data_IF_404650315266
#
_entry.id   IF_404650315266
#
_cell.length_a   1.000
_cell.length_b   1.000
_cell.length_c   1.000
_cell.angle_alpha   90.00
_cell.angle_beta   90.00
_cell.angle_gamma   90.00
#
_symmetry.space_group_name_H-M   'P 1'
#
loop_
_entity.id
_entity.type
_entity.pdbx_description
1 polymer ?
#
# COMPACT_ATOMS: atom_id res chain seq x y z
N UNK A 1 -1.16 -8.85 23.82
CA UNK A 1 -1.54 -8.50 22.60
C UNK A 1 -2.31 -9.90 22.23
N UNK A 2 -3.85 -9.50 22.74
CA UNK A 2 -4.43 -10.97 22.52
C UNK A 2 -5.46 -10.01 21.06
N UNK A 3 -5.43 -9.67 20.99
CA UNK A 3 -6.00 -9.13 19.03
C UNK A 3 -5.60 -10.02 18.43
N UNK A 4 -4.72 -10.92 18.07
CA UNK A 4 -4.33 -12.33 17.34
C UNK A 4 -5.58 -13.04 17.50
N UNK A 5 -6.01 -13.08 18.90
CA UNK A 5 -6.90 -14.39 19.03
C UNK A 5 -8.22 -14.30 18.34
N UNK A 6 -8.84 -15.44 17.61
CA UNK A 6 -10.24 -15.05 17.21
C UNK A 6 -11.46 -14.39 17.34
N UNK A 7 -11.47 -14.24 18.85
CA UNK A 7 -12.31 -13.98 19.56
C UNK A 7 -12.56 -12.37 19.93
N UNK A 8 -11.02 -11.94 19.36
CA UNK A 8 -10.27 -10.44 19.80
C UNK A 8 -10.94 -10.08 20.76
N UNK A 9 -10.56 -10.77 22.08
CA UNK A 9 -11.15 -9.85 22.84
C UNK A 9 -11.08 -8.31 23.68
N UNK A 10 -10.17 -8.15 23.21
CA UNK A 10 -9.65 -6.97 23.03
C UNK A 10 -10.43 -5.45 22.23
N UNK A 11 -11.15 -6.30 21.52
CA UNK A 11 -11.38 -5.65 20.28
C UNK A 11 -10.98 -4.53 19.71
N UNK A 12 -10.15 -5.30 19.04
CA UNK A 12 -8.70 -4.54 18.73
C UNK A 12 -9.15 -4.19 17.20
N UNK A 13 -9.22 -2.91 16.50
CA UNK A 13 -8.99 -2.65 14.98
C UNK A 13 -8.22 -3.29 13.95
N UNK A 14 -8.85 -4.06 13.37
CA UNK A 14 -7.51 -5.14 12.60
C UNK A 14 -7.22 -3.91 11.44
N UNK A 15 -5.83 -3.77 11.04
CA UNK A 15 -5.41 -3.04 9.47
C UNK A 15 -5.49 -4.06 8.58
N UNK A 16 -5.50 -5.18 8.70
CA UNK A 16 -5.37 -6.55 7.70
C UNK A 16 -5.88 -7.73 8.73
N UNK A 17 -6.78 -8.27 7.42
CA UNK A 17 -7.19 -9.87 7.70
C UNK A 17 -7.67 -10.74 6.79
N UNK A 18 -6.74 -11.60 6.68
CA UNK A 18 -6.82 -12.84 5.78
C UNK A 18 -8.68 -13.68 5.61
N UNK A 19 -8.92 -13.91 4.93
CA UNK A 19 -9.98 -14.40 4.70
C UNK A 19 -9.19 -16.29 5.45
N UNK A 20 -9.99 -16.67 6.17
CA UNK A 20 -9.30 -18.44 6.07
C UNK A 20 -9.15 -19.23 4.45
N UNK A 21 -8.17 -19.52 4.50
CA UNK A 21 -7.27 -20.37 3.42
C UNK A 21 -7.27 -19.60 2.44
N UNK A 22 -6.77 -18.14 2.44
CA UNK A 22 -6.02 -17.30 1.44
C UNK A 22 -5.09 -17.15 2.07
N UNK A 23 -4.04 -17.15 0.92
CA UNK A 23 -2.66 -16.53 0.80
C UNK A 23 -2.52 -15.31 1.37
N UNK A 24 -1.48 -15.20 2.17
CA UNK A 24 -0.98 -13.44 2.72
C UNK A 24 -0.46 -13.35 1.47
N UNK A 25 -0.06 -12.75 0.60
CA UNK A 25 0.49 -12.26 -0.16
C UNK A 25 1.86 -10.93 0.05
N UNK A 26 2.23 -10.73 1.64
CA UNK A 26 3.11 -10.01 1.85
C UNK A 26 2.20 -8.44 2.59
N UNK A 27 2.85 -8.00 2.90
CA UNK A 27 2.32 -6.40 3.43
C UNK A 27 4.03 -5.85 3.31
N UNK A 28 3.75 -3.77 3.06
CA UNK A 28 4.58 -3.26 3.28
C UNK A 28 4.15 -2.41 4.61
N UNK A 29 5.24 -1.88 5.30
CA UNK A 29 5.07 -1.03 6.42
C UNK A 29 5.94 0.09 6.48
N UNK A 30 5.77 1.17 6.40
CA UNK A 30 6.74 2.65 6.34
C UNK A 30 6.06 2.72 7.75
N UNK A 31 6.96 2.45 8.90
CA UNK A 31 6.76 2.80 10.45
C UNK A 31 7.50 4.32 10.81
N UNK A 32 6.54 5.38 10.91
CA UNK A 32 7.49 6.23 11.48
C UNK A 32 7.20 6.26 12.65
N UNK A 33 7.92 5.41 13.95
CA UNK A 33 7.63 5.05 15.31
C UNK A 33 8.42 4.60 15.77
N UNK A 34 8.90 4.41 16.90
CA UNK A 34 10.34 4.04 17.60
C UNK A 34 10.34 2.28 17.46
N UNK A 35 8.81 1.83 17.66
CA UNK A 35 8.49 0.56 17.80
C UNK A 35 7.12 0.00 16.77
N UNK A 36 7.86 -1.25 16.77
CA UNK A 36 6.00 -2.12 15.57
C UNK A 36 6.16 -3.67 16.46
N UNK A 37 5.31 -3.28 16.68
CA UNK A 37 5.03 -4.86 17.62
C UNK A 37 3.62 -5.53 16.07
N UNK A 38 4.59 -7.32 15.99
CA UNK A 38 3.67 -8.01 14.80
C UNK A 38 3.38 -8.58 15.47
N UNK A 39 2.09 -9.83 15.63
CA UNK A 39 1.87 -10.80 16.10
C UNK A 39 0.80 -11.74 15.12
N UNK A 40 1.58 -12.72 15.14
CA UNK A 40 1.21 -13.19 13.97
C UNK A 40 0.49 -14.87 14.46
N UNK A 41 -0.93 -15.23 14.30
CA UNK A 41 -2.14 -16.24 14.82
C UNK A 41 -1.52 -17.45 14.29
N UNK A 42 -0.85 -17.77 13.20
CA UNK A 42 -0.66 -19.15 12.92
C UNK A 42 1.36 -19.52 12.77
N UNK A 43 2.09 -20.22 12.94
CA UNK A 43 3.41 -20.70 12.90
C UNK A 43 3.62 -20.64 11.21
N UNK A 44 3.80 -19.70 10.70
CA UNK A 44 3.70 -19.09 9.10
C UNK A 44 4.96 -18.50 8.50
N UNK A 45 6.47 -19.30 8.29
CA UNK A 45 7.62 -18.36 7.55
C UNK A 45 6.97 -17.20 7.25
N UNK A 46 7.17 -16.17 7.87
CA UNK A 46 7.35 -15.15 7.28
C UNK A 46 8.46 -14.10 7.00
N UNK A 47 8.67 -13.76 5.63
CA UNK A 47 9.88 -12.67 5.45
C UNK A 47 9.56 -11.51 5.71
N UNK A 48 10.09 -11.25 6.68
CA UNK A 48 10.18 -9.78 7.12
C UNK A 48 11.57 -8.74 6.49
N UNK A 49 11.11 -7.72 6.00
CA UNK A 49 12.41 -7.17 5.47
C UNK A 49 11.81 -5.72 6.11
N UNK A 50 13.20 -5.14 7.08
CA UNK A 50 12.84 -3.58 7.22
C UNK A 50 13.63 -2.59 6.38
N UNK A 51 12.98 -1.87 5.94
CA UNK A 51 13.83 -0.47 5.29
C UNK A 51 13.28 0.99 6.19
N UNK A 52 14.56 1.60 6.56
CA UNK A 52 14.71 2.85 7.50
C UNK A 52 14.78 3.59 6.56
N UNK A 53 14.71 3.72 5.16
CA UNK A 53 14.57 5.21 4.71
C UNK A 53 13.08 5.66 4.65
N UNK A 54 12.77 5.91 5.63
CA UNK A 54 11.50 7.08 5.33
C UNK A 54 11.15 7.38 4.33
N UNK A 55 10.24 7.21 3.55
CA UNK A 55 9.61 7.80 2.42
C UNK A 55 8.27 7.98 2.83
N UNK A 56 7.44 9.29 2.25
CA UNK A 56 5.99 9.91 2.41
C UNK A 56 5.66 9.64 1.26
N UNK A 57 6.14 9.39 0.43
CA UNK A 57 5.32 8.50 -0.75
C UNK A 57 4.90 7.20 -0.92
N UNK A 58 3.20 7.21 -1.10
CA UNK A 58 2.60 5.61 -1.37
C UNK A 58 2.84 5.17 -2.54
N UNK A 59 2.20 3.86 -2.74
CA UNK A 59 2.00 3.84 -4.74
C UNK A 59 0.33 3.62 -4.17
N UNK A 60 -0.29 4.00 -5.03
CA UNK A 60 -1.70 3.92 -5.07
C UNK A 60 -1.93 2.52 -5.52
N UNK A 61 -1.23 1.82 -6.37
CA UNK A 61 -1.76 0.27 -6.79
C UNK A 61 -1.89 -0.57 -5.49
N UNK A 62 -1.21 0.05 -4.32
CA UNK A 62 -1.11 -1.10 -2.94
C UNK A 62 -2.20 -0.80 -2.45
N UNK A 63 -2.75 -1.65 -1.62
CA UNK A 63 -3.64 -1.26 -0.43
C UNK A 63 -2.44 -1.11 0.65
N UNK A 64 -3.11 -0.30 1.48
CA UNK A 64 -2.32 -0.19 2.93
C UNK A 64 -3.58 0.26 3.94
N UNK A 65 -2.73 1.25 5.30
CA UNK A 65 -3.27 1.77 5.77
C UNK A 65 -2.56 2.95 6.48
N UNK A 66 -3.29 3.82 6.79
CA UNK A 66 -2.26 5.37 7.75
C UNK A 66 -2.54 5.30 9.01
N UNK A 67 -1.77 5.61 10.41
CA UNK A 67 -2.12 5.92 11.72
C UNK A 67 -1.58 6.68 11.82
N UNK A 68 -2.41 7.53 13.36
CA UNK A 68 -2.11 8.24 14.00
C UNK A 68 -0.31 7.70 14.83
N UNK A 69 0.63 8.72 15.15
CA UNK A 69 1.50 8.12 15.76
C UNK A 69 0.50 8.04 17.70
N UNK A 70 1.58 5.94 17.87
CA UNK A 70 0.93 5.90 19.38
C UNK A 70 -1.01 4.66 19.05
N UNK A 71 -1.30 5.02 18.08
CA UNK A 71 -2.76 4.50 17.69
C UNK A 71 -2.34 3.11 18.22
N UNK A 72 -3.27 2.89 19.10
CA UNK A 72 -4.10 1.79 19.96
C UNK A 72 -5.79 1.48 19.28
N UNK A 73 -5.75 0.46 18.27
CA UNK A 73 -6.79 0.05 17.88
C UNK A 73 -8.04 -0.65 18.89
N UNK A 74 -7.41 -0.82 19.97
CA UNK A 74 -8.39 -1.74 21.21
C UNK A 74 -9.24 -0.80 22.29
N UNK A 75 -10.45 -1.15 22.14
CA UNK A 75 -11.71 -0.16 22.47
C UNK A 75 -11.60 -0.65 24.15
N UNK A 76 -10.85 -1.94 24.69
CA UNK A 76 -10.87 -2.21 26.14
C UNK A 76 -9.82 -1.98 26.70
N UNK A 77 -9.00 -1.56 26.41
CA UNK A 77 -7.32 -1.26 26.58
C UNK A 77 -7.05 0.45 27.56
N UNK A 78 -8.32 0.83 27.81
CA UNK A 78 -8.38 2.45 27.96
C UNK A 78 -8.16 3.90 27.43
N UNK A 79 -8.24 4.82 28.02
CA UNK A 79 -7.62 6.10 26.75
C UNK A 79 -5.86 6.68 27.27
N UNK A 80 -5.43 5.89 28.08
CA UNK A 80 -4.12 5.96 28.85
C UNK A 80 -3.08 5.51 27.98
N UNK A 81 -3.12 5.00 26.57
CA UNK A 81 -2.49 3.98 26.03
C UNK A 81 -1.95 4.80 24.46
N UNK A 82 -1.96 5.48 24.35
CA UNK A 82 -1.34 6.18 23.28
C UNK A 82 -0.19 7.23 24.02
N UNK A 83 0.81 6.75 24.20
CA UNK A 83 2.00 7.85 24.05
C UNK A 83 2.50 8.05 22.79
N UNK A 84 2.67 9.25 22.32
CA UNK A 84 3.28 10.06 21.34
C UNK A 84 4.43 10.37 21.87
N UNK A 85 5.30 10.29 20.76
CA UNK A 85 6.86 10.33 21.62
C UNK A 85 7.10 11.55 20.92
N UNK A 86 7.00 13.16 21.76
CA UNK A 86 7.35 14.26 20.86
C UNK A 86 8.63 14.91 20.53
N UNK A 87 9.90 13.49 20.40
CA UNK A 87 10.85 14.00 19.84
C UNK A 87 10.49 14.07 18.28
N UNK A 88 9.65 13.00 17.46
CA UNK A 88 9.35 13.18 16.50
C UNK A 88 8.44 13.81 15.72
N UNK A 89 9.09 14.89 14.87
CA UNK A 89 8.09 16.22 14.58
C UNK A 89 7.83 15.56 12.89
N UNK A 90 6.70 14.41 12.73
CA UNK A 90 6.79 14.14 11.50
C UNK A 90 5.97 14.82 10.70
N UNK A 91 6.51 15.20 9.33
CA UNK A 91 5.51 15.58 8.11
C UNK A 91 4.13 14.74 8.12
N UNK A 92 3.16 15.49 8.12
CA UNK A 92 1.84 15.21 8.14
C UNK A 92 1.28 14.20 6.89
N UNK A 93 1.78 14.75 5.92
CA UNK A 93 1.05 14.75 4.67
C UNK A 93 2.19 13.38 4.39
N UNK A 94 1.04 12.16 3.83
CA UNK A 94 1.20 10.99 3.16
C UNK A 94 0.78 11.14 1.50
N UNK A 95 1.67 11.43 0.52
CA UNK A 95 1.68 11.34 -0.76
C UNK A 95 1.21 9.84 -1.54
N UNK A 96 0.06 9.90 -1.75
CA UNK A 96 -0.49 8.40 -2.78
C UNK A 96 -0.40 8.91 -4.33
N UNK A 97 0.92 8.16 -4.92
CA UNK A 97 0.72 8.58 -6.34
C UNK A 97 0.23 7.42 -7.10
N UNK A 98 -0.24 7.58 -8.12
CA UNK A 98 -1.12 6.42 -8.72
C UNK A 98 -0.25 6.44 -10.36
N UNK A 99 0.17 7.82 -10.47
CA UNK A 99 0.61 7.67 -11.94
C UNK A 99 1.84 6.45 -12.44
N UNK A 100 1.60 6.22 -13.95
CA UNK A 100 0.38 7.25 -15.30
C UNK A 100 -1.10 6.39 -14.92
N UNK A 101 -1.32 5.10 -14.32
CA UNK A 101 -2.90 4.83 -13.90
C UNK A 101 -3.63 5.97 -12.85
N UNK A 102 -4.91 5.19 -13.04
CA UNK A 102 -6.21 5.83 -12.33
C UNK A 102 -6.42 5.13 -11.47
N UNK A 103 -6.48 5.36 -10.20
CA UNK A 103 -7.69 4.74 -8.98
C UNK A 103 -8.88 5.17 -8.74
N UNK A 104 -9.50 4.26 -8.09
CA UNK A 104 -10.56 4.63 -7.24
C UNK A 104 -10.52 4.11 -5.97
N UNK A 105 -10.25 4.73 -5.25
CA UNK A 105 -9.34 4.43 -3.27
C UNK A 105 -11.03 4.58 -2.73
N UNK A 106 -10.93 2.94 -1.91
CA UNK A 106 -12.24 3.02 -1.12
C UNK A 106 -10.93 2.93 -0.08
N UNK A 107 -11.54 4.77 0.97
CA UNK A 107 -10.93 4.82 2.42
C UNK A 107 -12.39 4.00 3.39
N UNK A 108 -11.43 3.60 4.17
CA UNK A 108 -12.31 3.17 5.74
C UNK A 108 -11.65 3.00 6.80
N UNK A 109 -11.93 4.01 8.04
CA UNK A 109 -11.07 3.84 9.05
C UNK A 109 -11.90 4.12 11.00
N UNK A 110 -11.32 4.19 11.59
CA UNK A 110 -11.91 4.28 13.05
C UNK A 110 -10.99 5.50 13.44
N UNK A 111 -11.30 6.64 14.17
CA UNK A 111 -10.84 7.80 14.70
C UNK A 111 -11.50 8.30 15.60
N UNK A 112 -10.79 8.93 16.51
CA UNK A 112 -11.46 9.46 17.78
C UNK A 112 -9.96 10.36 17.50
N UNK A 113 -10.43 11.82 17.04
CA UNK A 113 -9.89 13.32 17.31
C UNK A 113 -10.46 14.52 18.18
N UNK A 114 -10.08 14.57 19.41
CA UNK A 114 -10.44 15.44 20.22
C UNK A 114 -10.31 16.94 19.08
N UNK A 115 -9.50 17.02 19.20
CA UNK A 115 -8.79 18.44 18.69
C UNK A 115 -7.81 18.72 17.16
N UNK A 116 -7.51 17.35 17.17
CA UNK A 116 -6.72 16.66 15.29
C UNK A 116 -7.90 16.84 14.39
N UNK A 117 -7.14 17.13 13.03
CA UNK A 117 -8.18 16.77 12.31
C UNK A 117 -7.23 15.89 10.91
N UNK A 118 -7.74 15.05 10.18
CA UNK A 118 -7.28 14.28 9.06
C UNK A 118 -8.26 14.93 7.85
N UNK A 119 -7.10 15.35 6.79
CA UNK A 119 -7.43 15.70 5.79
C UNK A 119 -7.09 14.98 4.70
N UNK A 120 -8.14 14.52 3.55
CA UNK A 120 -7.76 13.96 2.73
C UNK A 120 -8.05 14.64 1.08
N UNK A 121 -6.91 15.02 0.78
CA UNK A 121 -7.01 16.09 -0.48
C UNK A 121 -6.48 14.94 -1.69
N UNK A 122 -7.22 15.42 -2.69
CA UNK A 122 -7.72 14.14 -4.02
C UNK A 122 -7.10 15.48 -4.80
N UNK A 123 -5.54 15.87 -5.56
CA UNK A 123 -5.11 16.36 -6.20
C UNK A 123 -5.65 16.30 -7.72
N UNK A 124 -5.43 15.47 -8.14
CA UNK A 124 -6.69 15.33 -9.61
C UNK A 124 -7.70 16.20 -9.89
N UNK A 125 -8.39 15.81 -8.75
CA UNK A 125 -9.77 16.75 -9.02
C UNK A 125 -9.97 17.88 -8.40
N UNK A 126 -9.33 18.49 -7.26
CA UNK A 126 -9.45 19.23 -6.17
C UNK A 126 -10.41 19.39 -5.86
N UNK A 127 -10.54 18.13 -4.72
CA UNK A 127 -11.39 17.52 -3.93
C UNK A 127 -11.07 17.42 -2.67
N UNK A 128 -11.75 17.71 -1.72
CA UNK A 128 -11.02 17.96 -0.28
C UNK A 128 -11.97 17.45 0.83
N UNK A 129 -11.96 16.67 1.80
CA UNK A 129 -12.68 15.98 2.94
C UNK A 129 -11.63 16.05 4.05
N UNK A 130 -12.23 16.48 4.86
CA UNK A 130 -12.07 17.09 6.65
C UNK A 130 -12.58 16.35 7.37
N UNK A 131 -12.13 15.22 8.15
CA UNK A 131 -12.71 14.17 9.47
C UNK A 131 -12.24 14.96 10.58
N UNK A 132 -12.60 15.22 12.26
CA UNK A 132 -12.09 15.55 12.77
C UNK A 132 -13.74 14.71 13.84
N UNK A 133 -13.04 14.73 15.11
CA UNK A 133 -14.48 13.86 16.42
C UNK A 133 -14.11 12.46 15.91
N UNK A 134 -15.13 11.63 16.93
CA UNK A 134 -15.22 10.58 16.63
C UNK A 134 -15.85 9.93 15.65
N UNK A 135 -15.34 9.23 15.00
CA UNK A 135 -16.04 8.42 14.17
C UNK A 135 -15.17 6.49 13.60
N UNK A 136 -16.29 5.72 14.29
CA UNK A 136 -16.13 4.51 13.95
C UNK A 136 -16.81 3.89 12.26
N UNK A 137 -15.84 3.03 12.29
CA UNK A 137 -16.13 2.22 10.39
C UNK A 137 -16.69 3.86 9.57
N UNK A 138 -15.75 4.81 9.14
CA UNK A 138 -16.44 6.04 8.41
C UNK A 138 -15.45 5.25 7.07
N UNK A 139 -16.37 5.01 6.10
CA UNK A 139 -16.10 5.12 4.94
C UNK A 139 -15.85 6.21 3.65
N UNK A 140 -15.55 6.50 2.80
CA UNK A 140 -15.47 7.20 1.85
C UNK A 140 -14.64 6.66 0.22
N UNK A 141 -15.14 6.73 -0.08
CA UNK A 141 -14.49 6.72 -2.00
C UNK A 141 -14.46 8.00 -2.67
N UNK A 142 -13.07 7.97 -3.34
CA UNK A 142 -12.91 8.80 -4.17
C UNK A 142 -13.43 8.85 -6.05
N UNK A 143 -13.06 9.79 -6.54
CA UNK A 143 -14.01 9.80 -7.93
C UNK A 143 -12.11 9.09 -8.28
N UNK A 144 -12.40 8.79 -9.46
CA UNK A 144 -10.81 8.13 -10.61
C UNK A 144 -9.96 9.73 -10.16
N UNK A 145 -8.64 9.02 -9.55
CA UNK A 145 -7.81 10.15 -9.00
C UNK A 145 -6.33 9.56 -9.43
N UNK A 146 -5.36 10.37 -9.37
CA UNK A 146 -3.85 9.58 -9.84
C UNK A 146 -2.88 9.98 -8.05
N UNK A 147 -3.66 11.28 -7.55
CA UNK A 147 -2.95 11.57 -6.66
C UNK A 147 -4.00 11.93 -5.26
N UNK A 148 -3.39 11.33 -4.35
CA UNK A 148 -4.34 11.62 -2.89
C UNK A 148 -3.02 12.04 -1.96
N UNK A 149 -3.22 13.47 -1.77
CA UNK A 149 -2.52 13.48 -0.05
C UNK A 149 -3.17 13.46 1.28
N UNK A 150 -3.16 12.29 2.29
CA UNK A 150 -3.39 12.38 3.44
C UNK A 150 -2.79 13.21 4.46
N UNK A 151 -3.50 14.11 4.70
CA UNK A 151 -3.11 15.15 5.95
C UNK A 151 -3.02 15.26 6.89
N UNK A 152 -2.40 14.90 8.27
CA UNK A 152 -3.39 15.37 9.90
C UNK A 152 -3.32 17.07 9.57
N UNK A 153 -3.71 17.72 9.88
CA UNK A 153 -3.94 19.27 10.12
C UNK A 153 -4.03 19.38 11.42
N UNK A 154 -3.55 20.26 11.89
CA UNK A 154 -3.57 20.71 13.35
C UNK A 154 -2.47 19.46 14.21
N UNK A 155 -1.18 19.86 14.51
CA UNK A 155 -0.08 19.07 14.88
C UNK A 155 -0.57 18.91 16.70
N UNK A 156 -1.27 19.64 17.61
CA UNK A 156 -1.20 19.16 18.49
C UNK A 156 -2.92 18.58 18.88
N UNK A 157 -2.51 17.17 18.40
CA UNK A 157 -3.01 15.93 18.66
C UNK A 157 -2.90 15.55 19.82
N UNK A 158 -3.50 15.24 20.75
CA UNK A 158 -3.50 15.37 21.96
C UNK A 158 -2.82 13.88 22.28
N UNK A 159 -2.94 13.23 23.62
CA UNK A 159 -2.50 12.01 23.73
C UNK A 159 -4.14 11.02 23.63
N UNK A 160 -5.12 11.88 23.56
CA UNK A 160 -6.78 11.29 23.11
C UNK A 160 -6.82 11.29 21.82
N UNK A 161 -5.72 11.76 20.67
CA UNK A 161 -5.94 11.74 19.12
C UNK A 161 -5.41 10.71 18.71
N UNK A 162 -6.37 9.45 18.27
CA UNK A 162 -5.91 8.37 17.59
C UNK A 162 -7.06 8.50 16.12
N UNK A 163 -6.22 7.83 15.29
CA UNK A 163 -6.84 7.19 13.63
C UNK A 163 -5.90 6.39 13.19
N UNK A 164 -7.40 5.35 12.77
CA UNK A 164 -5.91 3.87 11.48
C UNK A 164 -6.94 4.50 10.14
N UNK A 165 -6.66 4.90 9.06
CA UNK A 165 -7.53 4.96 7.72
C UNK A 165 -7.07 4.02 7.20
N UNK A 166 -7.46 2.77 6.85
CA UNK A 166 -7.09 1.66 5.78
C UNK A 166 -7.82 2.19 3.93
N UNK A 167 -6.75 2.09 3.17
CA UNK A 167 -7.65 2.06 1.64
C UNK A 167 -7.31 1.15 1.32
N UNK A 168 -8.06 0.77 0.03
CA UNK A 168 -8.25 0.25 -0.90
C UNK A 168 -8.06 0.51 -2.06
N UNK A 169 -7.63 0.22 -3.27
CA UNK A 169 -7.49 0.96 -4.52
C UNK A 169 -7.80 0.04 -5.85
N UNK A 170 -8.61 0.36 -6.84
CA UNK A 170 -9.33 0.06 -7.94
C UNK A 170 -8.74 0.36 -8.89
N UNK A 171 -7.86 -0.58 -9.82
CA UNK A 171 -7.66 0.46 -11.15
C UNK A 171 -8.58 0.74 -12.25
N UNK A 172 -8.40 1.94 -12.60
CA UNK A 172 -9.48 2.55 -13.48
C UNK A 172 -8.85 1.74 -14.54
N UNK A 173 -9.26 0.60 -15.73
CA UNK A 173 -8.71 1.03 -17.09
C UNK A 173 -9.21 1.96 -18.01
N UNK A 174 -8.32 2.82 -18.81
CA UNK A 174 -8.95 3.18 -19.72
C UNK A 174 -9.44 2.88 -21.02
N UNK A 175 -10.48 2.58 -21.14
CA UNK A 175 -10.66 1.96 -22.44
C UNK A 175 -10.15 3.15 -23.47
N UNK A 176 -8.80 1.78 -23.95
CA UNK A 176 -8.12 2.53 -25.28
C UNK A 176 -9.61 2.01 -26.20
N UNK A 177 -10.04 3.27 -27.04
CA UNK A 177 -10.82 3.23 -28.30
C UNK A 177 -9.86 2.36 -28.95
N UNK A 178 -9.95 1.30 -29.81
CA UNK A 178 -9.35 1.00 -31.11
C UNK A 178 -8.86 1.63 -31.73
N UNK A 179 -8.09 1.78 -32.23
CA UNK A 179 -7.40 2.61 -33.41
C UNK A 179 -8.38 2.48 -34.43
N UNK A 180 -9.13 3.41 -35.15
CA UNK A 180 -9.82 3.14 -36.50
C UNK A 180 -9.08 2.27 -37.49
N UNK A 181 -9.90 0.96 -37.44
CA UNK A 181 -9.34 -0.27 -38.44
C UNK A 181 -8.93 1.25 -39.70
N UNK A 182 -8.21 0.53 -40.15
CA UNK A 182 -7.42 1.00 -41.44
C UNK A 182 -8.04 0.03 -42.39
N UNK A 183 -8.80 0.72 -43.10
CA UNK A 183 -9.86 0.30 -44.25
C UNK A 183 -8.23 -0.26 -44.99
N UNK A 184 -7.78 -1.57 -44.95
CA UNK A 184 -6.77 -1.89 -45.81
C UNK A 184 -7.83 -2.24 -47.31
N UNK A 185 -7.62 -1.06 -48.24
CA UNK A 185 -8.02 -1.16 -49.74
C UNK A 185 -7.16 -2.28 -50.36
N UNK A 186 -7.36 -3.74 -50.14
CA UNK A 186 -6.35 -4.88 -51.20
C UNK A 186 -6.43 -4.35 -52.50
N UNK A 187 -5.32 -3.50 -52.84
CA UNK A 187 -5.03 -3.30 -54.28
C UNK A 187 -4.15 -4.52 -54.52
N UNK A 188 -4.96 -5.75 -55.30
CA UNK A 188 -4.57 -6.49 -55.84
C UNK A 188 -3.12 -6.36 -57.12
N UNK A 189 -2.08 -6.77 -56.07
CA UNK A 189 -0.99 -6.76 -56.94
C UNK A 189 -0.68 -7.51 -58.09
N UNK A 190 -0.31 -6.90 -59.46
CA UNK A 190 0.11 -7.49 -60.45
C UNK A 190 0.64 -8.15 -60.52
N UNK A 191 0.62 -9.92 -61.18
CA UNK A 191 1.50 -10.74 -61.02
C UNK A 191 3.14 -10.44 -61.07
N UNK A 192 4.20 -10.48 -60.49
CA UNK A 192 5.82 -10.60 -60.56
C UNK A 192 6.19 -11.55 -60.58
N UNK A 193 7.42 -12.37 -60.77
CA UNK A 193 7.89 -13.50 -60.54
C UNK A 193 8.44 -13.60 -59.04
N UNK A 194 8.53 -15.31 -58.91
CA UNK A 194 9.19 -15.78 -57.34
C UNK A 194 10.48 -15.71 -57.79
N UNK A 195 11.45 -15.29 -57.13
CA UNK A 195 12.70 -15.21 -56.91
C UNK A 195 13.18 -15.95 -55.36
N UNK A 196 13.28 -17.34 -55.76
CA UNK A 196 14.20 -18.05 -54.55
C UNK A 196 14.74 -17.59 -53.49
N UNK A 197 14.70 -16.99 -51.86
CA UNK A 197 16.43 -16.25 -51.57
C UNK A 197 16.04 -17.50 -50.07
N UNK A 198 17.19 -17.95 -49.84
CA UNK A 198 17.57 -19.60 -49.11
C UNK A 198 17.19 -18.53 -47.61
N UNK A 199 16.93 -18.90 -46.25
CA UNK A 199 17.34 -18.69 -45.23
C UNK A 199 18.87 -19.55 -44.66
N UNK A 200 19.44 -18.89 -44.21
CA UNK A 200 20.62 -18.97 -43.25
C UNK A 200 20.18 -19.67 -41.74
N UNK A 201 19.88 -20.68 -41.23
CA UNK A 201 19.54 -21.50 -40.05
C UNK A 201 21.12 -20.64 -38.99
N UNK A 202 20.44 -20.31 -38.18
CA UNK A 202 21.55 -19.65 -36.80
C UNK A 202 21.04 -20.98 -35.38
N UNK A 203 22.02 -21.30 -35.06
CA UNK A 203 21.97 -22.40 -33.93
C UNK A 203 21.81 -22.08 -32.56
N UNK A 204 21.19 -22.54 -31.43
CA UNK A 204 20.79 -21.92 -30.04
C UNK A 204 22.00 -22.08 -29.36
N UNK A 205 22.77 -20.43 -28.81
CA UNK A 205 23.72 -20.73 -27.99
C UNK A 205 23.89 -21.41 -26.26
N UNK A 206 23.93 -22.21 -26.20
CA UNK A 206 23.93 -22.65 -24.93
C UNK A 206 24.80 -22.11 -23.76
N UNK A 207 24.21 -20.86 -22.72
CA UNK A 207 25.26 -20.45 -22.03
C UNK A 207 25.14 -21.61 -20.46
N UNK A 208 26.35 -21.96 -20.26
CA UNK A 208 26.88 -22.22 -18.84
C UNK A 208 26.78 -21.30 -17.58
N UNK A 209 25.83 -21.57 -16.57
CA UNK A 209 26.08 -20.82 -15.31
C UNK A 209 26.46 -21.49 -14.40
N UNK A 210 27.36 -20.86 -14.23
CA UNK A 210 28.62 -21.59 -12.85
C UNK A 210 28.25 -20.78 -11.61
N UNK A 211 27.48 -21.51 -10.67
CA UNK A 211 27.27 -21.22 -9.63
C UNK A 211 28.54 -21.10 -8.55
N UNK A 212 28.93 -20.00 -8.01
CA UNK A 212 29.64 -19.73 -6.93
C UNK A 212 29.42 -20.49 -5.46
N UNK A 213 29.90 -21.22 -4.56
CA UNK A 213 29.56 -22.08 -3.48
C UNK A 213 30.43 -21.12 -2.34
N UNK A 214 29.89 -20.52 -1.26
CA UNK A 214 30.21 -19.41 -0.21
C UNK A 214 30.21 -20.73 0.69
N UNK A 215 31.70 -20.84 1.33
CA UNK A 215 31.99 -21.47 2.65
C UNK A 215 31.57 -20.41 3.82
N UNK A 216 30.78 -21.22 4.70
CA UNK A 216 30.79 -20.16 6.44
C UNK A 216 31.78 -20.58 7.27
N UNK A 217 32.04 -19.73 7.81
CA UNK A 217 32.71 -20.45 8.59
C UNK A 217 32.94 -18.71 9.53
N UNK A 218 32.68 -18.84 11.36
CA UNK A 218 33.35 -18.20 12.16
C UNK A 218 31.87 -18.12 13.69
N UNK A 219 31.92 -18.82 14.21
CA UNK A 219 31.15 -17.98 15.32
C UNK A 219 32.12 -17.83 16.45
N UNK A 220 31.67 -17.13 16.87
CA UNK A 220 32.53 -16.15 18.25
C UNK A 220 31.28 -16.04 19.47
N UNK A 221 32.05 -17.00 20.34
CA UNK A 221 31.32 -16.66 22.30
C UNK A 221 32.10 -15.61 22.50
N UNK A 222 30.91 -14.94 23.13
CA UNK A 222 31.40 -13.80 24.21
C UNK A 222 30.18 -13.43 24.81
#
# INVERSE_FOLDING_TARGET
FDNALDNNPDVCNHAYKTTVNSKFTGFEFQVNAPMISLVFKERKHVNLKADFNYVNVRDLAKSGFISSPGFNGCDKLGGDQVHQSKQYRYSEDYDMHGEPDQFRILFDGDMELADGTVVIKDITNNFHMQMTGWKANTKFTTNTTSLVIVAIDNINITAGDSFMLRFTSTQILNETTPAPEETVTNTSPADSPITASTSPRTSPVTTTVTTPTTSSAGGITG
#
